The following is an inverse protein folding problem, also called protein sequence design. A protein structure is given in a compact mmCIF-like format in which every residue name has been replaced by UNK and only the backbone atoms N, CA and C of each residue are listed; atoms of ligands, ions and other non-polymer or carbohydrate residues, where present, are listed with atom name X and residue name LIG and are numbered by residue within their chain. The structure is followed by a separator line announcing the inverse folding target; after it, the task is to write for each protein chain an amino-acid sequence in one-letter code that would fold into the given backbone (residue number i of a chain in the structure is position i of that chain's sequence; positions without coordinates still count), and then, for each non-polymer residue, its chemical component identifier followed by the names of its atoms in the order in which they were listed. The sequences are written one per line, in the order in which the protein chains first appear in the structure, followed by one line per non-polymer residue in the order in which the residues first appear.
data_IF_900372372931
#
_entry.id   IF_900372372931
#
_cell.length_a   1.000
_cell.length_b   1.000
_cell.length_c   1.000
_cell.angle_alpha   90.00
_cell.angle_beta   90.00
_cell.angle_gamma   90.00
#
_symmetry.space_group_name_H-M   'P 1'
#
loop_
_entity.id
_entity.type
_entity.pdbx_description
1 polymer ?
#
# COMPACT_ATOMS: atom_id res chain seq x y z
N UNK A 1 0.90 19.13 9.28
CA UNK A 1 0.16 18.42 8.43
C UNK A 1 1.28 17.74 7.78
N UNK A 2 0.69 16.68 7.31
CA UNK A 2 1.68 15.56 6.54
C UNK A 2 0.69 15.14 5.19
N UNK A 3 1.53 15.16 4.32
CA UNK A 3 0.89 14.44 2.56
C UNK A 3 1.65 13.50 1.97
N UNK A 4 1.08 12.75 1.67
CA UNK A 4 1.16 11.33 1.54
C UNK A 4 0.84 11.14 -0.16
N UNK A 5 1.76 10.86 -1.06
CA UNK A 5 1.63 10.79 -2.55
C UNK A 5 2.33 9.63 -2.90
N UNK A 6 1.65 9.00 -3.80
CA UNK A 6 2.68 8.00 -4.94
C UNK A 6 3.73 8.64 -6.08
N UNK A 7 4.76 7.95 -6.12
CA UNK A 7 5.64 8.26 -6.76
C UNK A 7 5.46 7.77 -8.15
N UNK A 8 5.10 8.87 -9.69
CA UNK A 8 5.07 8.27 -11.12
C UNK A 8 3.81 8.30 -11.04
N UNK A 9 3.15 7.11 -11.97
CA UNK A 9 2.18 6.86 -11.83
C UNK A 9 0.43 6.25 -11.16
N UNK A 10 1.43 5.68 -10.22
CA UNK A 10 0.16 4.94 -9.25
C UNK A 10 0.46 5.92 -7.93
N UNK A 11 -0.42 5.66 -7.11
CA UNK A 11 -0.05 5.85 -5.64
C UNK A 11 1.06 4.60 -4.82
N UNK A 12 -0.13 3.76 -4.81
CA UNK A 12 0.41 2.19 -3.88
C UNK A 12 -0.27 0.85 -4.57
N UNK A 13 0.23 -0.09 -5.32
CA UNK A 13 -0.24 -1.02 -5.32
C UNK A 13 -0.42 -1.92 -4.30
N UNK A 14 -0.72 -2.05 -3.18
CA UNK A 14 -0.77 -2.36 -1.89
C UNK A 14 0.41 -3.59 -1.94
N UNK A 15 0.08 -4.86 -0.88
CA UNK A 15 1.14 -5.87 -0.93
C UNK A 15 1.09 -6.76 -2.11
N UNK A 16 2.57 -6.93 -2.71
CA UNK A 16 2.46 -8.33 -3.90
C UNK A 16 1.66 -9.70 -3.15
N UNK A 17 1.27 -10.15 -4.46
CA UNK A 17 0.56 -11.63 -4.00
C UNK A 17 0.69 -12.71 -4.63
N UNK A 18 1.68 -12.37 -5.77
CA UNK A 18 2.54 -12.80 -6.45
C UNK A 18 3.07 -14.10 -5.98
N UNK A 19 3.91 -15.26 -6.63
CA UNK A 19 5.19 -15.91 -6.16
C UNK A 19 5.96 -15.18 -5.65
N UNK A 20 7.13 -15.53 -4.81
CA UNK A 20 8.23 -15.23 -4.30
C UNK A 20 9.43 -15.13 -5.71
N UNK A 21 9.27 -15.78 -5.68
CA UNK A 21 10.25 -16.09 -7.04
C UNK A 21 9.94 -15.24 -7.96
N UNK A 22 9.22 -14.60 -8.37
CA UNK A 22 8.50 -13.87 -9.61
C UNK A 22 8.58 -12.30 -9.72
N UNK A 23 9.56 -11.76 -8.25
CA UNK A 23 9.88 -10.54 -8.31
C UNK A 23 11.03 -10.48 -7.74
N UNK A 24 11.89 -9.92 -8.29
CA UNK A 24 13.20 -9.44 -8.01
C UNK A 24 13.17 -8.73 -6.77
N UNK A 25 14.12 -9.54 -5.86
CA UNK A 25 13.91 -8.50 -4.25
C UNK A 25 12.98 -8.59 -3.48
N UNK A 26 12.00 -9.20 -3.75
CA UNK A 26 10.48 -10.01 -2.97
C UNK A 26 10.71 -11.50 -2.29
N UNK A 27 11.05 -12.22 -3.17
CA UNK A 27 11.43 -13.63 -2.92
C UNK A 27 12.33 -14.08 -1.49
N UNK A 28 13.28 -13.06 -1.32
CA UNK A 28 14.06 -13.38 0.19
C UNK A 28 13.43 -12.63 1.30
N UNK A 29 12.36 -11.60 1.31
CA UNK A 29 11.75 -10.68 2.08
C UNK A 29 10.63 -11.67 2.07
N UNK A 30 9.55 -12.62 1.22
CA UNK A 30 8.65 -13.21 1.51
C UNK A 30 8.98 -14.66 2.03
N UNK A 31 10.14 -14.92 1.98
CA UNK A 31 11.10 -16.46 3.00
C UNK A 31 11.26 -16.31 4.19
N UNK A 32 11.70 -14.84 4.55
CA UNK A 32 11.68 -14.28 5.85
C UNK A 32 10.15 -14.24 6.78
N UNK A 33 9.48 -13.45 5.81
CA UNK A 33 8.04 -13.09 6.45
C UNK A 33 6.88 -14.40 6.58
N UNK A 34 7.39 -15.62 5.50
CA UNK A 34 6.27 -16.81 6.17
C UNK A 34 6.85 -17.57 6.84
N UNK A 35 8.02 -16.72 7.68
CA UNK A 35 8.26 -17.61 9.00
C UNK A 35 8.55 -16.23 9.85
N UNK A 36 7.68 -15.40 10.14
CA UNK A 36 7.98 -13.89 10.47
C UNK A 36 6.82 -13.91 11.03
N UNK A 37 6.13 -13.88 12.46
CA UNK A 37 5.23 -13.54 12.88
C UNK A 37 4.26 -12.07 12.29
N UNK A 38 3.06 -12.10 11.73
CA UNK A 38 2.19 -11.02 11.31
C UNK A 38 2.85 -9.97 12.60
N UNK A 39 2.62 -9.59 13.77
CA UNK A 39 2.98 -8.80 15.07
C UNK A 39 4.33 -8.32 14.40
N UNK A 40 5.46 -8.95 14.13
CA UNK A 40 6.66 -8.78 13.91
C UNK A 40 6.81 -8.02 12.25
N UNK A 41 5.97 -7.68 11.38
CA UNK A 41 5.79 -7.25 10.26
C UNK A 41 4.83 -6.46 10.13
N UNK A 42 4.02 -6.30 11.15
CA UNK A 42 3.71 -5.21 11.26
C UNK A 42 4.46 -3.58 12.05
N UNK A 43 5.76 -4.05 12.63
CA UNK A 43 6.50 -3.27 13.67
C UNK A 43 5.88 -2.89 14.51
N UNK A 44 6.98 -1.79 15.51
CA UNK A 44 6.33 -1.21 16.56
C UNK A 44 5.02 -0.36 16.66
N UNK A 45 4.74 -0.02 15.36
CA UNK A 45 2.96 0.83 15.43
C UNK A 45 2.42 -0.09 13.80
N UNK A 46 1.07 -0.36 15.01
CA UNK A 46 -0.45 -0.66 14.09
C UNK A 46 -0.53 0.21 12.90
N UNK A 47 -1.13 -0.48 11.83
CA UNK A 47 -1.33 0.27 10.57
C UNK A 47 -2.37 1.38 10.68
N UNK A 48 -3.49 1.29 11.92
CA UNK A 48 -4.08 2.26 12.49
C UNK A 48 -3.23 3.39 13.34
N UNK A 49 -2.40 3.87 13.39
CA UNK A 49 -1.26 4.61 14.06
C UNK A 49 -1.44 6.08 13.72
N UNK A 50 -1.64 6.25 12.11
CA UNK A 50 -1.97 7.23 11.44
C UNK A 50 -2.90 7.71 11.88
N UNK A 51 -4.36 7.09 12.24
CA UNK A 51 -5.32 8.11 13.11
C UNK A 51 -5.57 8.64 14.10
N UNK A 52 -4.13 8.45 14.96
CA UNK A 52 -4.15 8.99 16.53
C UNK A 52 -3.29 10.45 16.14
N UNK A 53 -2.72 10.68 14.40
CA UNK A 53 -1.92 11.65 14.91
C UNK A 53 -2.83 13.26 15.21
N UNK A 54 -1.93 14.29 16.30
CA UNK A 54 -2.73 15.66 16.57
C UNK A 54 -2.39 16.35 14.81
N UNK A 55 -2.01 16.06 14.21
CA UNK A 55 -1.73 16.56 12.51
C UNK A 55 -2.15 16.17 11.52
N UNK A 56 -3.28 16.88 10.80
CA UNK A 56 -3.74 16.49 9.87
C UNK A 56 -3.06 15.73 8.57
N UNK A 57 -3.70 14.31 8.10
CA UNK A 57 -3.04 13.91 7.01
C UNK A 57 -3.62 13.82 5.95
N UNK A 58 -3.06 13.74 4.69
CA UNK A 58 -3.74 14.41 3.37
C UNK A 58 -3.04 13.15 2.73
N UNK A 59 -3.85 12.46 1.98
CA UNK A 59 -3.93 11.62 0.79
C UNK A 59 -4.13 11.97 -0.62
N UNK A 60 -3.10 12.33 -1.53
CA UNK A 60 -2.93 12.52 -2.60
C UNK A 60 -2.83 11.93 -3.46
N UNK A 61 -3.54 11.22 -4.03
CA UNK A 61 -4.27 9.51 -4.96
C UNK A 61 -3.75 10.26 -6.09
N UNK A 62 -2.49 9.62 -6.81
CA UNK A 62 -2.26 10.65 -7.87
C UNK A 62 -2.27 9.38 -9.38
N UNK A 63 -2.72 8.42 -8.71
CA UNK A 63 -3.11 6.96 -9.71
C UNK A 63 -3.42 5.71 -9.19
N UNK A 64 -3.05 4.63 -9.33
CA UNK A 64 -4.16 3.47 -9.14
C UNK A 64 -3.49 3.09 -7.45
N UNK A 65 -4.48 2.58 -6.69
CA UNK A 65 -4.77 2.40 -5.12
C UNK A 65 -5.33 1.30 -4.82
N UNK A 66 -4.63 0.27 -4.49
CA UNK A 66 -5.22 -1.01 -4.47
C UNK A 66 -4.79 -2.05 -2.95
N UNK A 67 -5.46 -2.54 -2.33
CA UNK A 67 -4.92 -3.40 -0.88
C UNK A 67 -4.59 -2.65 -0.29
N UNK A 68 -3.75 -2.75 0.68
CA UNK A 68 -3.38 -2.13 1.78
C UNK A 68 -2.83 -1.02 1.28
N UNK A 69 -2.36 -0.79 0.30
CA UNK A 69 -2.53 1.07 0.20
C UNK A 69 -3.84 1.68 -0.40
N UNK A 70 -5.11 1.25 -0.27
CA UNK A 70 -6.04 1.83 -0.52
C UNK A 70 -6.11 1.32 1.00
N UNK A 71 -6.11 0.69 2.05
CA UNK A 71 -6.68 1.14 3.40
C UNK A 71 -5.73 1.80 3.89
N UNK A 72 -4.61 2.18 3.41
CA UNK A 72 -3.94 3.45 4.41
C UNK A 72 -4.35 4.69 3.94
N UNK A 73 -4.61 4.57 2.62
CA UNK A 73 -5.37 5.90 2.17
C UNK A 73 -6.85 6.29 3.04
N UNK A 74 -7.46 5.01 3.31
CA UNK A 74 -8.69 5.08 3.86
C UNK A 74 -8.69 5.45 5.60
N UNK A 75 -6.91 5.61 6.08
CA UNK A 75 -6.57 5.89 7.42
C UNK A 75 -6.51 7.53 7.13
N UNK A 76 -6.16 8.12 6.15
CA UNK A 76 -5.75 9.30 6.24
C UNK A 76 -7.05 10.77 6.34
N UNK A 77 -7.21 11.46 6.89
CA UNK A 77 -8.18 12.27 7.59
C UNK A 77 -8.99 12.69 5.57
N UNK A 78 -8.30 13.18 4.79
CA UNK A 78 -8.52 13.77 3.32
C UNK A 78 -7.90 13.26 2.37
N UNK A 79 -8.46 12.92 1.14
CA UNK A 79 -8.46 12.02 0.40
C UNK A 79 -8.76 12.67 -0.94
N UNK A 80 -7.78 13.06 -2.23
CA UNK A 80 -7.55 13.88 -3.28
C UNK A 80 -7.20 12.85 -4.07
N UNK A 81 -8.18 12.52 -5.15
CA UNK A 81 -8.36 11.66 -5.99
C UNK A 81 -8.17 12.36 -7.33
N UNK A 82 -7.32 11.52 -8.05
CA UNK A 82 -7.26 12.35 -9.71
C UNK A 82 -8.22 11.37 -10.28
N UNK A 83 -9.26 12.07 -11.24
CA UNK A 83 -10.24 11.64 -11.90
C UNK A 83 -9.18 10.83 -13.02
N UNK A 84 -10.38 9.66 -13.39
CA UNK A 84 -9.88 8.77 -14.42
C UNK A 84 -8.68 7.96 -14.35
N UNK A 85 -7.91 8.09 -13.10
CA UNK A 85 -6.61 7.18 -12.54
C UNK A 85 -7.02 5.77 -12.24
N UNK A 86 -8.07 5.03 -12.38
CA UNK A 86 -8.41 3.82 -11.63
C UNK A 86 -7.45 2.65 -11.90
N UNK A 87 -7.02 1.37 -11.17
CA UNK A 87 -6.29 0.53 -11.40
C UNK A 87 -6.94 0.13 -12.79
N UNK A 88 -6.46 -1.11 -13.36
CA UNK A 88 -6.49 -1.40 -14.70
C UNK A 88 -7.47 -2.90 -14.26
N UNK A 89 -8.89 -3.38 -14.64
CA UNK A 89 -9.69 -4.37 -13.81
C UNK A 89 -8.95 -5.67 -14.04
N UNK A 90 -8.81 -6.44 -12.88
CA UNK A 90 -8.08 -7.72 -12.26
C UNK A 90 -8.12 -8.52 -13.69
N UNK A 91 -7.36 -8.72 -14.54
CA UNK A 91 -7.11 -10.00 -15.44
C UNK A 91 -6.60 -11.39 -14.78
N UNK A 92 -7.32 -12.41 -14.49
CA UNK A 92 -6.78 -13.86 -13.49
C UNK A 92 -5.93 -14.36 -15.12
N UNK A 93 -4.49 -14.53 -15.02
CA UNK A 93 -3.88 -15.54 -15.71
C UNK A 93 -2.79 -14.53 -16.96
N UNK A 94 -1.51 -14.60 -16.06
CA UNK A 94 0.04 -14.50 -16.86
C UNK A 94 0.83 -14.96 -16.18
N UNK A 95 1.12 -16.34 -16.56
CA UNK A 95 2.33 -16.65 -16.02
C UNK A 95 3.02 -16.74 -14.57
#
# INVERSE_FOLDING_TARGET
MIVLTGRGRGFCAGAYLGSPDSAAGYGATMATARQTDLADLVGERPPHFVTTLRKPVIAAINGPCAGIGLTQALMCDVRFAAAGRSSPPYSPGAG
#
